data_IF_918904494766
#
_entry.id   IF_918904494766
#
_cell.length_a   1.000
_cell.length_b   1.000
_cell.length_c   1.000
_cell.angle_alpha   90.00
_cell.angle_beta   90.00
_cell.angle_gamma   90.00
#
_symmetry.space_group_name_H-M   'P 1'
#
loop_
_entity.id
_entity.type
_entity.pdbx_description
1 polymer ?
#
# COMPACT_ATOMS: atom_id res chain seq x y z
N UNK A 1 5.77 19.93 1.33
CA UNK A 1 6.15 18.53 1.99
C UNK A 1 7.42 19.08 2.33
N UNK A 2 8.47 18.54 3.52
CA UNK A 2 9.55 19.07 4.24
C UNK A 2 10.70 18.19 2.94
N UNK A 3 10.70 17.12 2.91
CA UNK A 3 11.36 16.30 1.94
C UNK A 3 11.08 16.24 0.60
N UNK A 4 11.59 16.13 -0.25
CA UNK A 4 11.48 16.18 -1.52
C UNK A 4 11.84 14.54 -1.61
N UNK A 5 10.52 13.81 -2.42
CA UNK A 5 10.56 12.20 -2.73
C UNK A 5 9.66 11.70 -3.43
N UNK A 6 9.98 10.76 -4.59
CA UNK A 6 9.51 9.94 -5.38
C UNK A 6 9.25 8.99 -5.32
N UNK A 7 8.43 8.31 -5.97
CA UNK A 7 8.07 6.89 -5.60
C UNK A 7 7.38 6.27 -4.29
N UNK A 8 6.54 7.74 -4.03
CA UNK A 8 6.17 7.18 -2.84
C UNK A 8 4.33 7.28 -2.80
N UNK A 9 3.48 7.35 -1.74
CA UNK A 9 2.57 6.90 -2.29
C UNK A 9 1.00 7.85 -0.96
N UNK A 10 -0.23 8.19 -1.63
CA UNK A 10 -0.96 9.24 -0.84
C UNK A 10 -2.03 8.85 -0.86
N UNK A 11 -2.51 9.40 0.40
CA UNK A 11 -3.86 8.86 0.97
C UNK A 11 -4.32 10.14 2.03
N UNK A 12 -5.74 9.87 2.11
CA UNK A 12 -6.11 10.82 2.49
C UNK A 12 -7.45 9.67 4.14
N UNK A 13 -6.68 10.97 5.39
CA UNK A 13 -6.71 9.90 6.96
C UNK A 13 -6.84 11.16 7.98
N UNK A 14 -8.09 10.97 8.80
CA UNK A 14 -7.45 11.83 10.10
C UNK A 14 -8.19 13.23 9.51
N UNK A 15 -8.74 12.95 8.31
CA UNK A 15 -9.44 14.59 7.70
C UNK A 15 -7.51 15.56 7.34
N UNK A 16 -6.73 14.91 7.05
CA UNK A 16 -5.56 15.34 6.34
C UNK A 16 -5.16 14.59 5.16
N UNK A 17 -4.34 15.09 4.19
CA UNK A 17 -3.76 14.49 3.17
C UNK A 17 -2.33 13.73 4.21
N UNK A 18 -1.62 12.39 3.85
CA UNK A 18 -0.57 11.75 4.11
C UNK A 18 -0.07 11.36 2.52
N UNK A 19 1.70 11.65 2.71
CA UNK A 19 2.63 11.04 1.70
C UNK A 19 3.53 9.99 2.20
N UNK A 20 3.56 8.93 1.68
CA UNK A 20 4.21 7.67 2.88
C UNK A 20 4.92 7.47 1.71
N UNK A 21 7.11 7.19 2.52
CA UNK A 21 7.48 6.56 2.08
C UNK A 21 8.34 7.26 0.66
N UNK A 22 8.51 6.29 -0.20
CA UNK A 22 9.29 6.52 -1.27
C UNK A 22 10.63 6.79 -1.24
N UNK A 23 11.29 7.57 -2.33
CA UNK A 23 12.46 7.49 -1.90
C UNK A 23 13.06 9.55 -2.18
N UNK A 24 14.06 9.53 -0.81
CA UNK A 24 14.07 10.81 -0.84
C UNK A 24 15.40 11.47 -0.74
N UNK A 25 16.00 12.62 -0.28
CA UNK A 25 17.63 13.03 0.40
C UNK A 25 18.35 13.01 -0.95
N UNK A 26 19.83 13.55 -0.44
CA UNK A 26 20.47 13.73 -1.32
C UNK A 26 21.04 12.72 -1.75
N UNK A 27 21.10 11.51 -1.80
CA UNK A 27 21.52 10.32 -2.03
C UNK A 27 20.36 9.23 -2.63
N UNK A 28 19.01 9.86 -2.57
CA UNK A 28 17.98 9.18 -2.76
C UNK A 28 17.94 7.91 -2.49
N UNK A 29 17.81 7.64 -0.95
CA UNK A 29 17.37 6.95 -0.26
C UNK A 29 16.42 6.48 0.24
N UNK A 30 15.84 4.96 0.63
CA UNK A 30 14.27 4.82 0.63
C UNK A 30 14.33 5.65 2.17
N UNK A 31 12.86 6.33 2.09
CA UNK A 31 12.28 6.80 3.14
C UNK A 31 11.66 6.07 4.44
N UNK A 32 11.83 6.14 5.24
CA UNK A 32 11.02 5.18 6.61
C UNK A 32 9.82 5.95 6.67
N UNK A 33 9.80 7.03 6.86
CA UNK A 33 9.03 7.97 7.01
C UNK A 33 7.84 8.48 5.98
N UNK A 34 6.37 9.13 6.27
CA UNK A 34 5.65 9.49 6.09
C UNK A 34 5.48 11.16 6.62
N UNK A 35 4.73 12.06 5.83
CA UNK A 35 4.17 13.44 6.06
C UNK A 35 2.95 13.64 5.67
N UNK A 36 2.64 14.35 6.75
CA UNK A 36 0.68 14.82 6.87
C UNK A 36 0.76 15.82 6.81
N UNK A 37 0.16 16.42 5.63
CA UNK A 37 -0.09 18.07 5.24
C UNK A 37 -1.63 18.17 6.35
N UNK A 38 -1.31 18.86 7.39
CA UNK A 38 -2.80 19.53 7.78
C UNK A 38 -3.17 20.60 6.92
N UNK A 39 -4.70 20.07 6.60
CA UNK A 39 -5.64 21.23 5.70
C UNK A 39 -5.92 22.25 6.36
N UNK A 40 -5.89 22.75 7.58
CA UNK A 40 -6.28 24.01 8.51
C UNK A 40 -5.41 24.09 8.66
N UNK A 41 -4.43 24.15 8.76
CA UNK A 41 -2.86 25.15 8.95
C UNK A 41 -1.84 25.15 7.87
N UNK A 42 -2.75 24.51 7.12
CA UNK A 42 -1.36 24.09 5.69
C UNK A 42 0.21 23.71 5.59
N UNK A 43 0.34 23.15 6.84
CA UNK A 43 1.54 23.15 7.52
C UNK A 43 1.81 21.13 6.96
N UNK A 44 3.32 21.12 6.84
CA UNK A 44 3.64 19.41 6.78
C UNK A 44 4.38 18.86 7.75
N UNK A 45 3.90 17.74 8.41
CA UNK A 45 4.96 17.60 10.22
C UNK A 45 5.01 16.16 9.35
N UNK A 46 6.26 15.34 10.04
CA UNK A 46 7.08 14.61 9.57
C UNK A 46 6.07 13.39 10.53
N UNK A 47 6.23 12.39 9.84
CA UNK A 47 6.08 10.86 11.16
C UNK A 47 7.16 9.84 10.86
N UNK A 48 7.52 9.21 11.84
CA UNK A 48 8.71 8.76 11.55
C UNK A 48 7.95 7.01 11.45
N UNK A 49 8.55 6.10 10.70
CA UNK A 49 7.79 4.76 10.80
C UNK A 49 6.81 4.37 9.42
N UNK A 50 6.22 5.50 9.04
CA UNK A 50 5.32 5.51 8.40
C UNK A 50 5.14 4.83 7.28
N UNK A 51 6.29 4.32 6.71
CA UNK A 51 6.47 3.60 5.07
C UNK A 51 6.47 2.00 5.72
N UNK A 52 5.41 1.04 4.75
CA UNK A 52 5.49 0.07 4.76
C UNK A 52 6.77 -0.74 4.49
N UNK A 53 7.46 -0.54 4.13
CA UNK A 53 8.88 -0.70 3.27
C UNK A 53 9.91 -1.06 4.67
N UNK A 54 9.92 -2.42 4.59
CA UNK A 54 11.27 -3.24 5.70
C UNK A 54 11.70 -2.19 6.55
N UNK A 55 11.39 -2.17 7.76
CA UNK A 55 12.19 -2.25 9.07
C UNK A 55 13.17 -2.93 9.27
N UNK A 56 13.64 -4.36 8.74
CA UNK A 56 14.30 -5.53 8.68
C UNK A 56 15.06 -5.62 7.63
N UNK A 57 16.54 -5.34 8.25
CA UNK A 57 17.72 -6.35 7.08
C UNK A 57 17.37 -6.22 5.74
N UNK A 58 18.31 -5.62 4.92
CA UNK A 58 18.40 -5.49 3.87
C UNK A 58 19.02 -6.73 3.70
N UNK A 59 18.56 -7.77 2.84
CA UNK A 59 18.87 -9.08 2.42
C UNK A 59 19.94 -8.59 1.51
N UNK A 60 21.33 -9.09 1.38
CA UNK A 60 22.28 -8.49 0.91
C UNK A 60 22.42 -8.84 -1.14
N UNK A 61 21.01 -9.75 -1.15
CA UNK A 61 21.11 -10.28 -2.36
C UNK A 61 19.80 -9.63 -3.06
N UNK A 62 19.37 -8.39 -2.51
CA UNK A 62 17.87 -7.97 -3.10
C UNK A 62 18.52 -6.83 -4.42
N UNK A 63 17.78 -6.81 -5.51
CA UNK A 63 17.78 -5.78 -6.73
C UNK A 63 17.60 -4.05 -5.91
N UNK A 64 18.33 -3.07 -6.81
CA UNK A 64 18.19 -1.86 -6.04
C UNK A 64 17.37 -1.39 -6.13
N UNK A 65 17.00 -0.80 -4.98
CA UNK A 65 15.76 -0.13 -4.16
C UNK A 65 14.75 1.19 -5.15
N UNK A 66 15.25 1.01 -6.43
CA UNK A 66 14.94 1.84 -7.51
C UNK A 66 13.87 1.21 -8.28
N UNK A 67 14.27 -0.42 -8.10
CA UNK A 67 13.03 -0.80 -9.19
C UNK A 67 11.92 -1.32 -8.00
N UNK A 68 11.55 -1.15 -7.17
CA UNK A 68 10.42 -1.29 -6.27
C UNK A 68 9.45 -0.07 -6.64
N UNK A 69 7.89 -1.40 -6.79
CA UNK A 69 6.69 -0.27 -6.56
C UNK A 69 6.98 0.90 -5.45
N UNK A 70 6.20 1.86 -5.44
CA UNK A 70 5.93 3.02 -4.72
C UNK A 70 4.75 2.07 -3.69
N UNK A 71 4.54 2.15 -2.34
CA UNK A 71 3.77 1.68 -1.16
C UNK A 71 3.16 1.59 -1.65
N UNK A 72 2.01 -0.09 -1.96
CA UNK A 72 0.96 -0.15 -1.79
C UNK A 72 -0.11 -0.33 -0.78
N UNK A 73 -1.00 1.15 -0.57
CA UNK A 73 -1.48 1.38 0.13
C UNK A 73 -3.14 1.63 0.06
N UNK A 74 -3.69 1.43 1.32
CA UNK A 74 -5.18 1.74 0.91
C UNK A 74 -5.60 2.47 2.54
N UNK A 75 -6.92 3.41 2.56
CA UNK A 75 -7.33 3.74 4.18
C UNK A 75 -8.48 3.16 3.74
N UNK A 76 -8.94 2.63 4.55
CA UNK A 76 -10.39 1.83 5.11
C UNK A 76 -10.84 2.06 6.83
N UNK A 77 -11.85 3.13 6.86
CA UNK A 77 -12.46 3.37 7.82
C UNK A 77 -11.17 4.35 8.72
N UNK A 78 -10.86 5.25 7.72
CA UNK A 78 -9.82 5.63 8.61
C UNK A 78 -8.47 5.09 9.57
N UNK A 79 -8.16 3.68 8.94
CA UNK A 79 -7.16 2.79 9.39
C UNK A 79 -6.39 2.67 8.05
N UNK A 80 -5.02 2.74 8.12
CA UNK A 80 -3.84 2.81 7.23
C UNK A 80 -3.65 1.01 7.04
N UNK A 81 -3.55 0.96 5.66
CA UNK A 81 -3.42 -0.16 5.70
C UNK A 81 -2.38 -0.61 4.29
N UNK A 82 -1.68 -1.30 4.41
CA UNK A 82 -0.58 -2.09 3.19
C UNK A 82 -0.32 -3.19 2.60
N UNK A 83 -0.59 -3.23 1.14
CA UNK A 83 0.13 -5.03 0.43
C UNK A 83 1.46 -5.04 0.53
N UNK A 84 1.80 -6.40 1.39
CA UNK A 84 3.38 -6.51 1.51
C UNK A 84 3.17 -7.81 0.00
N UNK A 85 3.92 -7.53 -1.39
CA UNK A 85 3.97 -8.20 -2.68
C UNK A 85 5.22 -9.37 -2.16
N UNK A 86 6.11 -9.28 -1.49
CA UNK A 86 6.99 -10.04 -1.06
C UNK A 86 6.82 -10.96 -0.50
N UNK A 87 5.85 -10.92 0.82
CA UNK A 87 5.58 -11.33 2.05
C UNK A 87 4.49 -12.00 1.75
N UNK A 88 3.70 -11.65 0.70
CA UNK A 88 1.92 -12.24 0.84
C UNK A 88 1.46 -11.22 1.87
N UNK A 89 1.42 -10.54 2.21
CA UNK A 89 0.67 -10.25 3.57
C UNK A 89 0.48 -8.86 3.75
N UNK A 90 -1.05 -8.99 4.26
CA UNK A 90 -1.70 -7.49 4.53
C UNK A 90 -1.24 -6.89 5.40
N UNK A 91 -0.79 -5.72 6.29
CA UNK A 91 -0.41 -5.26 7.35
C UNK A 91 -1.33 -4.19 7.22
N UNK A 92 -1.40 -3.54 8.77
CA UNK A 92 -2.42 -2.30 9.44
C UNK A 92 -1.39 -1.29 9.97
N UNK A 93 -1.18 -0.04 9.80
CA UNK A 93 -0.08 0.60 10.50
C UNK A 93 -1.04 1.13 12.07
N UNK A 94 -0.54 0.52 13.23
CA UNK A 94 -0.78 0.95 14.50
C UNK A 94 -0.31 2.68 14.68
N UNK A 95 -1.08 3.61 14.96
CA UNK A 95 -0.80 5.19 14.73
C UNK A 95 0.08 5.53 15.92
N UNK A 96 -0.79 4.96 16.99
CA UNK A 96 -0.32 5.20 18.59
C UNK A 96 1.25 4.43 18.52
N UNK A 97 1.26 3.22 17.95
CA UNK A 97 2.99 2.86 18.63
C UNK A 97 3.61 2.73 17.42
N UNK A 98 2.97 3.46 16.06
CA UNK A 98 3.62 4.13 15.09
C UNK A 98 4.61 2.47 14.75
N UNK A 99 3.96 1.49 14.82
CA UNK A 99 4.41 -0.38 13.83
C UNK A 99 3.61 -0.15 12.95
N UNK A 100 3.99 -1.19 12.00
CA UNK A 100 3.09 -2.16 10.60
C UNK A 100 2.92 -3.52 12.05
N UNK A 101 1.72 -3.72 11.71
CA UNK A 101 1.37 -4.57 12.33
C UNK A 101 0.51 -6.12 11.40
N UNK A 102 0.95 -7.19 10.92
CA UNK A 102 0.54 -8.20 9.82
C UNK A 102 -0.97 -8.76 10.34
N UNK A 103 -1.91 -8.50 9.49
CA UNK A 103 -3.37 -8.86 9.76
C UNK A 103 -3.36 -9.89 9.52
N UNK A 104 -2.61 -10.58 8.09
CA UNK A 104 -2.58 -11.81 7.32
C UNK A 104 -2.35 -11.87 6.05
N UNK A 105 -2.52 -13.05 5.42
CA UNK A 105 -2.13 -13.36 4.05
C UNK A 105 -2.86 -12.30 2.47
N UNK A 106 -2.24 -11.79 2.06
CA UNK A 106 -2.78 -11.49 0.70
C UNK A 106 -3.55 -12.66 0.00
N UNK A 107 -4.37 -12.79 -0.90
CA UNK A 107 -4.90 -13.84 -1.61
C UNK A 107 -3.53 -14.26 -2.23
N UNK A 108 -3.75 -15.80 -3.00
CA UNK A 108 -2.68 -16.21 -3.35
C UNK A 108 -2.02 -15.37 -4.97
N UNK A 109 -1.10 -14.88 -4.89
CA UNK A 109 -0.42 -14.44 -6.63
C UNK A 109 0.21 -15.66 -7.03
N UNK A 110 -0.75 -15.37 -8.25
CA UNK A 110 -0.73 -16.00 -9.72
C UNK A 110 -1.00 -14.65 -11.03
N UNK A 111 0.77 -14.32 -10.93
CA UNK A 111 0.54 -13.45 -11.94
C UNK A 111 1.49 -12.27 -12.16
N UNK A 112 1.84 -11.19 -12.93
CA UNK A 112 2.26 -10.17 -12.58
C UNK A 112 1.67 -8.79 -12.19
N UNK A 113 1.60 -8.32 -11.46
CA UNK A 113 1.13 -6.48 -11.03
C UNK A 113 0.08 -7.28 -9.69
N UNK A 114 -0.10 -6.22 -8.80
CA UNK A 114 -0.88 -6.26 -8.00
C UNK A 114 -1.15 -4.55 -8.07
N UNK A 115 -2.83 -4.15 -8.04
CA UNK A 115 -3.22 -3.05 -6.96
C UNK A 115 -3.92 -3.38 -5.99
N UNK A 116 -3.93 -2.51 -4.91
CA UNK A 116 -4.04 -2.37 -3.98
C UNK A 116 -5.10 -1.26 -3.32
N UNK A 117 -6.18 -1.07 -2.88
CA UNK A 117 -6.87 0.01 -2.90
C UNK A 117 -8.27 -0.09 -1.86
N UNK A 118 -8.86 1.36 -2.09
CA UNK A 118 -10.01 0.97 -0.78
C UNK A 118 -11.70 0.85 -1.68
N UNK A 119 -12.23 0.37 -1.32
CA UNK A 119 -13.85 0.49 -1.71
C UNK A 119 -14.99 0.31 -0.91
N UNK A 120 -15.68 1.94 -0.37
CA UNK A 120 -16.27 2.22 1.04
C UNK A 120 -15.30 1.68 1.79
N UNK A 121 -15.85 0.26 2.96
CA UNK A 121 -15.26 -0.48 4.16
C UNK A 121 -15.04 -1.41 3.75
N UNK A 122 -14.16 -2.50 2.31
CA UNK A 122 -13.37 -3.31 1.94
C UNK A 122 -12.17 -2.79 1.38
N UNK A 123 -10.89 -3.35 1.30
CA UNK A 123 -9.87 -3.69 0.80
C UNK A 123 -10.13 -4.44 -0.23
N UNK A 124 -9.62 -3.43 -1.35
CA UNK A 124 -9.68 -4.55 -3.06
C UNK A 124 -8.37 -4.71 -3.25
N UNK A 125 -8.11 -6.30 -3.85
CA UNK A 125 -7.05 -6.57 -4.46
C UNK A 125 -7.17 -6.78 -5.73
N UNK A 126 -6.84 -6.45 -7.28
CA UNK A 126 -7.29 -6.39 -8.11
C UNK A 126 -5.36 -7.19 -8.71
N UNK A 127 -5.27 -8.94 -9.16
CA UNK A 127 -4.40 -9.04 -9.72
C UNK A 127 -4.80 -9.21 -10.69
N UNK A 128 -2.77 -8.83 -12.05
CA UNK A 128 -2.85 -9.59 -13.20
C UNK A 128 -2.88 -11.12 -13.54
N UNK A 129 -3.16 -11.33 -15.10
CA UNK A 129 -3.89 -12.48 -15.58
C UNK A 129 -2.88 -13.47 -14.86
N UNK A 130 -4.03 -14.37 -14.69
CA UNK A 130 -3.54 -15.53 -13.95
C UNK A 130 -4.36 -16.74 -15.70
N UNK A 131 -3.60 -17.47 -16.35
CA UNK A 131 -4.11 -18.22 -17.45
C UNK A 131 -4.96 -17.14 -18.52
N UNK A 132 -4.72 -16.10 -18.40
CA UNK A 132 -5.60 -14.60 -18.98
C UNK A 132 -6.64 -14.39 -18.40
N UNK A 133 -6.74 -14.43 -17.26
CA UNK A 133 -7.81 -13.64 -15.85
C UNK A 133 -7.28 -12.37 -15.20
N UNK A 134 -8.02 -11.12 -15.24
CA UNK A 134 -7.64 -10.65 -13.92
C UNK A 134 -8.98 -11.03 -12.99
N UNK A 135 -8.44 -11.40 -11.75
CA UNK A 135 -9.43 -11.36 -10.70
C UNK A 135 -9.53 -10.01 -9.43
N UNK A 136 -10.72 -9.83 -9.20
CA UNK A 136 -10.99 -8.64 -8.07
C UNK A 136 -11.33 -9.35 -6.84
N UNK A 137 -10.57 -9.48 -6.00
CA UNK A 137 -10.83 -10.21 -4.87
C UNK A 137 -11.32 -8.72 -3.57
N UNK A 138 -12.09 -8.75 -2.85
CA UNK A 138 -12.27 -8.03 -1.54
C UNK A 138 -12.25 -8.66 -0.29
N UNK A 139 -11.76 -8.02 0.75
CA UNK A 139 -11.82 -8.12 2.30
C UNK A 139 -12.75 -6.93 2.87
N UNK A 140 -14.01 -7.10 3.92
CA UNK A 140 -14.29 -6.17 5.34
C UNK A 140 -12.91 -6.34 6.00
N UNK A 141 -12.09 -5.09 6.22
CA UNK A 141 -11.15 -5.81 7.54
C UNK A 141 -12.46 -5.57 8.86
N UNK A 142 -11.62 -7.28 9.73
CA UNK A 142 -11.99 -7.40 10.96
C UNK A 142 -11.02 -7.91 12.26
N UNK A 143 -11.28 -8.30 13.54
CA UNK A 143 -10.40 -8.65 14.06
C UNK A 143 -10.26 -9.92 13.61
N UNK A 144 -10.66 -10.77 12.78
CA UNK A 144 -10.61 -12.38 12.65
C UNK A 144 -9.40 -12.04 11.37
N UNK A 145 -8.71 -13.00 10.96
CA UNK A 145 -7.74 -13.18 9.84
C UNK A 145 -8.64 -13.03 8.44
N UNK A 146 -7.78 -12.31 7.43
CA UNK A 146 -8.37 -11.57 6.06
C UNK A 146 -9.22 -13.15 5.61
N UNK A 147 -10.34 -12.53 5.29
CA UNK A 147 -11.00 -13.85 4.69
C UNK A 147 -11.46 -13.12 3.34
N UNK A 148 -11.06 -13.56 1.87
CA UNK A 148 -10.87 -12.69 0.27
C UNK A 148 -12.00 -13.50 -0.16
N UNK A 149 -13.20 -12.36 -0.41
CA UNK A 149 -14.09 -12.83 -1.40
C UNK A 149 -13.86 -12.56 -2.89
N UNK A 150 -13.91 -13.68 -3.96
CA UNK A 150 -13.35 -12.97 -5.03
C UNK A 150 -15.09 -12.39 -5.64
N UNK A 151 -14.57 -11.01 -6.23
CA UNK A 151 -15.91 -10.12 -6.38
C UNK A 151 -16.34 -10.65 -8.46
N UNK A 152 -15.11 -10.51 -8.56
CA UNK A 152 -15.12 -10.75 -10.57
C UNK A 152 -13.74 -10.99 -10.77
N UNK A 153 -14.32 -11.91 -12.27
CA UNK A 153 -12.90 -12.44 -13.08
C UNK A 153 -13.31 -11.71 -14.36
N UNK A 154 -12.26 -11.73 -15.07
CA UNK A 154 -12.57 -11.37 -16.74
C UNK A 154 -11.19 -11.69 -17.29
N UNK A 155 -11.30 -11.90 -18.25
CA UNK A 155 -10.82 -12.23 -19.70
C UNK A 155 -9.69 -11.41 -20.00
N UNK A 156 -8.44 -11.30 -19.75
CA UNK A 156 -7.81 -10.08 -20.51
C UNK A 156 -6.03 -11.02 -20.37
N UNK A 157 -5.62 -10.73 -21.88
CA UNK A 157 -4.03 -10.79 -22.16
C UNK A 157 -2.96 -9.65 -21.47
N UNK A 158 -3.73 -8.55 -21.05
CA UNK A 158 -2.91 -7.35 -21.08
C UNK A 158 -2.16 -7.26 -19.69
N UNK A 159 -1.30 -6.53 -19.23
CA UNK A 159 -0.98 -6.27 -18.16
C UNK A 159 -1.42 -5.41 -17.82
N UNK A 160 -1.50 -5.20 -15.78
CA UNK A 160 -2.89 -4.26 -15.33
C UNK A 160 -0.63 -3.05 -15.03
N UNK A 161 -1.18 -1.85 -15.74
CA UNK A 161 -0.32 -0.89 -15.32
C UNK A 161 -0.16 0.09 -14.37
N UNK A 162 -1.72 0.26 -14.80
CA UNK A 162 -2.67 1.25 -13.93
C UNK A 162 -3.76 0.80 -13.60
N UNK A 163 -3.93 1.12 -11.78
CA UNK A 163 -5.58 0.72 -11.48
C UNK A 163 -6.18 1.76 -9.97
N UNK A 164 -7.06 2.80 -10.82
CA UNK A 164 -7.75 3.74 -10.19
C UNK A 164 -9.12 2.56 -10.00
N UNK A 165 -9.44 2.51 -8.94
CA UNK A 165 -11.28 2.91 -8.18
C UNK A 165 -11.39 4.05 -7.45
N UNK A 166 -12.37 3.72 -8.20
CA UNK A 166 -13.45 5.12 -6.93
C UNK A 166 -14.89 4.96 -6.70
N UNK A 167 -14.86 4.86 -5.61
CA UNK A 167 -15.50 4.43 -4.68
C UNK A 167 -16.30 5.74 -4.91
N UNK A 168 -18.17 5.39 -4.61
CA UNK A 168 -19.11 6.58 -4.54
C UNK A 168 -19.04 7.14 -2.97
#
# INVERSE_FOLDING_TARGET
MKKLRKMCSGAFMDGNFYVIGGIGGADSQLLTCGEEYNLETGTWTEIPNMSPVRSGAARDNEPPVRSEAPPLIAVVNNQLYAANYVDMEVRKYDKENRVWVTEGGLPERDGWGLAFTACGDRLIVIRGPRQGFIEVNSWVPSEDPPQWDVLDRKRSGSFLYNCAVMGC
#
